data_IF_023435653831
#
_entry.id   IF_023435653831
#
_cell.length_a   1.000
_cell.length_b   1.000
_cell.length_c   1.000
_cell.angle_alpha   90.00
_cell.angle_beta   90.00
_cell.angle_gamma   90.00
#
_symmetry.space_group_name_H-M   'P 1'
#
loop_
_entity.id
_entity.type
_entity.pdbx_description
1 polymer ?
#
# COMPACT_ATOMS: atom_id res chain seq x y z
N UNK A 1 0.38 -0.80 4.76
CA UNK A 1 0.85 -1.84 3.85
C UNK A 1 -0.49 -1.39 2.83
N UNK A 2 -0.12 -1.83 1.74
CA UNK A 2 -1.03 -1.94 0.16
C UNK A 2 -1.22 -3.43 0.44
N UNK A 3 -2.32 -3.62 0.44
CA UNK A 3 -2.72 -4.83 -0.20
C UNK A 3 -3.35 -5.27 -1.58
N UNK A 4 -2.89 -6.31 -1.75
CA UNK A 4 -2.25 -5.95 -3.58
C UNK A 4 -3.42 -7.54 -4.15
N UNK A 5 -4.00 -7.88 -3.16
CA UNK A 5 -4.60 -9.25 -3.24
C UNK A 5 -6.55 -8.59 -3.23
N UNK A 6 -7.14 -7.70 -3.87
CA UNK A 6 -8.49 -7.58 -3.83
C UNK A 6 -9.42 -8.02 -5.03
N UNK A 7 -9.94 -9.71 -4.99
CA UNK A 7 -10.85 -9.93 -5.34
C UNK A 7 -11.89 -11.10 -4.60
N UNK A 8 -13.23 -10.62 -4.75
CA UNK A 8 -14.37 -11.72 -4.77
C UNK A 8 -13.58 -12.51 -5.16
N UNK A 9 -14.17 -14.25 -4.64
CA UNK A 9 -14.02 -15.41 -4.64
C UNK A 9 -14.19 -15.68 -6.35
N UNK A 10 -14.90 -14.61 -7.27
CA UNK A 10 -15.49 -14.79 -8.23
C UNK A 10 -15.16 -13.72 -9.63
N UNK A 11 -14.08 -12.77 -9.02
CA UNK A 11 -13.91 -11.73 -9.61
C UNK A 11 -13.29 -12.51 -10.81
N UNK A 12 -13.91 -11.73 -11.74
CA UNK A 12 -13.04 -11.83 -13.05
C UNK A 12 -11.25 -11.38 -13.15
N UNK A 13 -10.61 -11.12 -13.83
CA UNK A 13 -9.11 -11.42 -13.80
C UNK A 13 -9.25 -9.53 -14.80
N UNK A 14 -8.54 -8.58 -14.13
CA UNK A 14 -8.39 -6.82 -14.84
C UNK A 14 -7.78 -7.56 -15.66
N UNK A 15 -7.85 -7.04 -17.02
CA UNK A 15 -7.50 -6.60 -18.07
C UNK A 15 -6.34 -5.54 -17.74
N UNK A 16 -5.93 -4.82 -17.34
CA UNK A 16 -4.79 -4.14 -16.47
C UNK A 16 -4.31 -4.24 -15.43
N UNK A 17 -4.23 -5.64 -15.16
CA UNK A 17 -3.49 -6.15 -13.74
C UNK A 17 -2.13 -5.93 -13.50
N UNK A 18 -1.81 -6.53 -12.12
CA UNK A 18 -0.71 -6.82 -12.25
C UNK A 18 0.31 -8.02 -12.00
N UNK A 19 1.02 -8.85 -12.91
CA UNK A 19 0.75 -9.93 -12.72
C UNK A 19 1.73 -10.79 -11.49
N UNK A 20 1.62 -12.12 -11.29
CA UNK A 20 3.05 -12.27 -10.63
C UNK A 20 4.35 -12.67 -10.85
N UNK A 21 4.90 -12.19 -10.05
CA UNK A 21 6.49 -11.71 -10.32
C UNK A 21 6.69 -10.39 -11.13
N UNK A 22 5.30 -9.62 -11.75
CA UNK A 22 5.37 -8.00 -12.22
C UNK A 22 6.31 -7.13 -11.12
N UNK A 23 7.33 -6.95 -11.32
CA UNK A 23 7.79 -5.24 -10.82
C UNK A 23 7.06 -4.41 -10.78
N UNK A 24 6.79 -3.42 -9.39
CA UNK A 24 5.90 -2.61 -9.55
C UNK A 24 6.49 -1.70 -8.45
N UNK A 25 6.30 -0.62 -8.19
CA UNK A 25 6.82 0.53 -7.04
C UNK A 25 5.48 0.94 -6.80
N UNK A 26 5.60 1.69 -5.43
CA UNK A 26 4.39 2.00 -4.54
C UNK A 26 5.33 3.26 -3.90
N UNK A 27 4.86 4.11 -3.43
CA UNK A 27 5.07 5.38 -2.59
C UNK A 27 3.53 5.48 -1.55
N UNK A 28 3.96 5.81 -0.47
CA UNK A 28 2.59 6.26 0.89
C UNK A 28 3.38 7.25 1.16
N UNK A 29 2.71 8.80 0.83
CA UNK A 29 3.33 10.16 1.34
C UNK A 29 2.27 10.58 2.07
N UNK A 30 2.23 10.92 3.45
CA UNK A 30 1.26 11.87 4.06
C UNK A 30 2.07 13.48 4.88
N UNK A 31 1.31 14.40 3.74
CA UNK A 31 1.62 15.78 4.43
C UNK A 31 0.52 15.93 5.16
N UNK A 32 0.58 16.62 6.34
CA UNK A 32 -0.32 17.26 7.08
C UNK A 32 -1.72 15.87 7.36
N UNK A 33 -2.86 16.82 6.62
CA UNK A 33 -4.23 15.63 6.63
C UNK A 33 -4.36 15.29 5.26
N UNK A 34 -3.38 15.05 4.34
CA UNK A 34 -3.11 14.81 2.85
C UNK A 34 -2.76 13.36 2.70
N UNK A 35 -3.07 12.07 2.28
CA UNK A 35 -2.80 10.88 1.97
C UNK A 35 -2.43 10.95 0.69
N UNK A 36 -1.21 10.64 0.09
CA UNK A 36 -1.29 10.70 -1.55
C UNK A 36 -0.28 8.89 -1.56
N UNK A 37 -0.91 8.58 -2.36
CA UNK A 37 -0.82 6.80 -2.78
C UNK A 37 -0.52 6.83 -4.40
N UNK A 38 0.78 6.88 -4.75
CA UNK A 38 1.07 6.77 -6.36
C UNK A 38 1.81 5.31 -6.27
N UNK A 39 1.29 4.30 -7.33
CA UNK A 39 1.87 3.26 -7.75
C UNK A 39 2.21 3.35 -9.28
N UNK A 40 3.27 2.78 -9.03
CA UNK A 40 3.99 2.83 -10.72
C UNK A 40 4.46 1.36 -11.35
N UNK A 41 4.23 1.75 -12.43
CA UNK A 41 4.96 -0.16 -13.62
C UNK A 41 5.75 0.65 -14.54
N UNK A 42 7.08 -0.19 -14.67
CA UNK A 42 7.80 0.34 -15.68
C UNK A 42 6.26 0.43 -17.66
N UNK A 43 7.08 1.00 -17.72
CA UNK A 43 6.23 1.95 -19.66
C UNK A 43 4.51 1.95 -19.15
N UNK A 44 4.35 2.22 -18.07
CA UNK A 44 2.67 2.83 -17.67
C UNK A 44 3.14 3.80 -17.07
N UNK A 45 2.15 4.74 -17.06
CA UNK A 45 1.70 6.08 -16.57
C UNK A 45 1.55 6.22 -14.80
N UNK A 46 2.07 6.63 -14.14
CA UNK A 46 1.79 6.10 -12.51
C UNK A 46 0.35 7.03 -12.19
N UNK A 47 -0.71 5.59 -11.31
CA UNK A 47 -1.66 5.73 -10.61
C UNK A 47 -1.59 6.62 -9.62
N UNK A 48 -2.21 7.93 -9.06
CA UNK A 48 -2.15 8.28 -8.16
C UNK A 48 -3.10 8.40 -7.01
N UNK A 49 -3.67 8.40 -5.93
CA UNK A 49 -4.69 8.47 -5.40
C UNK A 49 -4.44 9.55 -4.08
N UNK A 50 -5.41 10.43 -4.29
CA UNK A 50 -5.39 11.24 -2.96
C UNK A 50 -6.13 11.48 -1.83
N UNK A 51 -6.27 11.18 -1.16
CA UNK A 51 -7.61 10.84 0.56
C UNK A 51 -7.42 12.15 1.00
N UNK A 52 -8.07 13.12 1.39
CA UNK A 52 -8.22 14.16 1.94
C UNK A 52 -8.34 13.49 3.92
N UNK A 53 -7.69 13.76 4.49
CA UNK A 53 -7.78 12.76 6.15
C UNK A 53 -8.00 14.14 7.05
N UNK A 54 -8.87 14.87 6.92
CA UNK A 54 -8.75 16.32 7.78
C UNK A 54 -10.46 15.60 8.85
N UNK A 55 -11.17 14.87 7.91
CA UNK A 55 -12.11 14.51 9.24
C UNK A 55 -12.21 12.87 9.40
N UNK A 56 -11.14 12.39 9.83
CA UNK A 56 -10.53 10.89 9.55
C UNK A 56 -9.97 10.91 11.71
N UNK A 57 -9.52 12.06 12.26
CA UNK A 57 -9.57 12.14 13.42
C UNK A 57 -8.01 11.34 13.67
N UNK A 58 -7.12 11.43 13.03
CA UNK A 58 -5.96 10.99 12.63
C UNK A 58 -5.19 12.12 13.73
N UNK A 59 -5.27 14.06 13.24
CA UNK A 59 -5.01 15.13 13.69
C UNK A 59 -4.89 15.48 15.04
N UNK A 60 -5.57 13.99 15.64
CA UNK A 60 -6.21 14.44 16.95
C UNK A 60 -4.76 13.77 18.28
N UNK A 61 -4.51 14.41 19.49
CA UNK A 61 -3.32 14.89 20.06
C UNK A 61 -3.42 13.14 20.93
N UNK A 62 -2.16 12.14 21.36
CA UNK A 62 -1.89 11.35 21.26
C UNK A 62 -1.97 10.10 20.75
N UNK A 63 -2.33 10.66 19.36
CA UNK A 63 -1.82 9.66 18.35
C UNK A 63 -0.57 9.16 17.78
N UNK A 64 -0.33 8.09 17.35
CA UNK A 64 1.13 8.06 16.89
C UNK A 64 1.52 7.07 15.70
N UNK A 65 1.83 7.09 14.41
CA UNK A 65 2.35 6.58 13.07
C UNK A 65 3.37 6.00 12.88
N UNK A 66 3.43 4.85 12.33
CA UNK A 66 4.01 3.83 12.06
C UNK A 66 4.06 3.37 10.58
N UNK A 67 5.14 2.76 9.95
CA UNK A 67 4.67 2.44 8.54
C UNK A 67 4.60 0.86 8.89
N UNK A 68 3.92 0.40 8.01
CA UNK A 68 4.02 -1.20 7.96
C UNK A 68 4.27 -1.57 6.11
N UNK A 69 5.34 -2.56 6.09
CA UNK A 69 5.88 -2.84 5.01
C UNK A 69 6.26 -4.56 5.02
N UNK A 70 5.37 -5.31 4.22
CA UNK A 70 5.66 -6.96 3.98
C UNK A 70 4.53 -7.56 3.61
N UNK A 71 4.45 -8.91 3.57
CA UNK A 71 3.54 -9.68 3.45
C UNK A 71 2.58 -9.72 4.59
N UNK A 72 1.21 -9.02 4.78
CA UNK A 72 0.10 -9.95 5.55
C UNK A 72 -0.69 -9.90 5.08
N UNK A 73 -1.15 -11.79 4.96
CA UNK A 73 -2.11 -12.40 4.39
C UNK A 73 -3.65 -12.32 5.09
N UNK A 74 -4.41 -11.98 4.30
CA UNK A 74 -5.57 -11.56 4.16
C UNK A 74 -5.98 -12.52 3.81
N UNK A 75 -5.63 -13.75 3.03
CA UNK A 75 -6.88 -15.25 3.34
C UNK A 75 -6.27 -15.86 4.62
N UNK A 76 -7.40 -15.93 5.55
CA UNK A 76 -7.69 -16.85 6.50
C UNK A 76 -8.76 -18.13 6.47
N UNK A 77 -8.97 -18.51 5.70
CA UNK A 77 -10.09 -19.50 5.25
C UNK A 77 -9.40 -20.71 4.14
N UNK A 78 -8.08 -20.05 4.11
CA UNK A 78 -7.46 -21.58 2.75
C UNK A 78 -7.14 -22.40 3.70
N UNK A 79 -5.98 -23.43 2.51
CA UNK A 79 -5.57 -24.38 3.18
C UNK A 79 -4.29 -24.29 4.21
N UNK A 80 -4.26 -25.32 5.23
CA UNK A 80 -2.76 -24.91 6.35
C UNK A 80 -1.48 -24.18 5.18
N UNK A 81 -1.28 -24.74 4.30
CA UNK A 81 -0.14 -25.11 3.41
C UNK A 81 -0.18 -23.58 2.38
N UNK A 82 -1.22 -22.87 2.14
CA UNK A 82 -1.23 -21.85 1.36
C UNK A 82 -0.47 -20.53 2.03
N UNK A 83 0.50 -19.82 1.05
CA UNK A 83 0.90 -18.89 1.32
C UNK A 83 0.67 -17.94 0.34
N UNK A 84 0.98 -16.45 1.10
CA UNK A 84 1.52 -15.29 0.27
C UNK A 84 2.87 -14.88 0.21
N UNK A 85 3.45 -14.53 -0.46
CA UNK A 85 4.71 -14.28 -1.05
C UNK A 85 5.10 -12.47 -1.56
N UNK A 86 6.19 -11.87 -1.78
CA UNK A 86 6.92 -10.70 -2.18
C UNK A 86 7.98 -10.53 -2.07
N UNK A 87 9.08 -9.85 -2.39
CA UNK A 87 10.10 -9.84 -2.79
C UNK A 87 10.32 -8.44 -2.58
N UNK A 88 11.15 -8.12 -1.64
CA UNK A 88 11.32 -6.38 -1.52
C UNK A 88 13.05 -6.06 -2.65
N UNK A 89 12.74 -5.23 -3.49
CA UNK A 89 13.97 -4.67 -4.01
C UNK A 89 14.45 -3.30 -3.19
N UNK A 90 13.49 -2.85 -3.13
CA UNK A 90 13.97 -1.75 -2.31
C UNK A 90 12.90 -0.85 -1.37
N UNK A 91 13.38 -0.57 -0.20
CA UNK A 91 12.41 -0.36 1.13
C UNK A 91 13.04 0.98 1.62
N UNK A 92 12.33 1.97 1.99
CA UNK A 92 13.04 3.17 2.31
C UNK A 92 11.55 3.98 2.95
N UNK A 93 12.37 4.65 4.46
CA UNK A 93 11.04 5.44 5.30
C UNK A 93 11.89 6.57 5.39
N UNK A 94 11.40 7.73 5.31
CA UNK A 94 12.01 9.00 5.40
C UNK A 94 10.27 9.94 6.18
N UNK A 95 11.05 10.38 7.49
CA UNK A 95 10.25 11.63 8.05
C UNK A 95 10.61 12.53 7.83
N UNK A 96 10.16 14.28 8.13
CA UNK A 96 10.24 15.47 7.85
C UNK A 96 10.44 15.14 9.60
N UNK A 97 11.87 15.94 9.95
CA UNK A 97 12.39 16.55 11.16
C UNK A 97 11.61 18.15 11.05
N UNK A 98 10.96 18.08 12.21
CA UNK A 98 10.84 19.61 12.68
C UNK A 98 11.38 19.91 13.71
N UNK A 99 12.10 21.36 13.13
CA UNK A 99 13.10 21.54 14.29
C UNK A 99 12.34 22.55 15.10
N UNK A 100 12.23 22.59 16.06
CA UNK A 100 11.42 22.50 17.35
C UNK A 100 12.04 24.12 17.73
#
# INVERSE_FOLDING_TARGET
MIAIITGASNAKDPEDGIALNEKFSYIIDVKGDILTVTLSREGKDDMTHIVDMQDSGYNKRNQYMHFKAGVYNQNSTGLPEDYAQATFYRLVNTHKVYNH
#
